data_IF_326841898345
#
_entry.id   IF_326841898345
#
_cell.length_a   1.000
_cell.length_b   1.000
_cell.length_c   1.000
_cell.angle_alpha   90.00
_cell.angle_beta   90.00
_cell.angle_gamma   90.00
#
_symmetry.space_group_name_H-M   'P 1'
#
loop_
_entity.id
_entity.type
_entity.pdbx_description
1 polymer ?
#
# COMPACT_ATOMS: atom_id res chain seq x y z
N UNK A 1 70.15 2.33 -10.01
CA UNK A 1 68.70 2.02 -9.30
C UNK A 1 68.27 0.76 -9.84
N UNK A 2 67.90 -0.54 -9.96
CA UNK A 2 67.28 -1.82 -10.57
C UNK A 2 66.53 -2.43 -10.00
N UNK A 3 64.64 -1.50 -10.02
CA UNK A 3 64.07 -2.23 -9.15
C UNK A 3 64.02 -3.94 -9.89
N UNK A 4 64.07 -5.20 -9.07
CA UNK A 4 63.51 -6.44 -9.46
C UNK A 4 62.26 -6.73 -8.82
N UNK A 5 60.97 -6.66 -9.64
CA UNK A 5 59.65 -7.20 -9.81
C UNK A 5 59.89 -8.39 -8.66
N UNK A 6 59.08 -8.61 -7.29
CA UNK A 6 59.13 -9.50 -6.48
C UNK A 6 57.77 -10.12 -6.62
N UNK A 7 57.87 -10.44 -7.74
CA UNK A 7 56.39 -11.67 -7.61
C UNK A 7 56.73 -12.67 -6.67
N UNK A 8 55.75 -12.45 -5.69
CA UNK A 8 55.92 -13.53 -4.56
C UNK A 8 55.12 -14.83 -5.48
N UNK A 9 56.18 -15.51 -5.74
CA UNK A 9 55.95 -17.14 -5.63
C UNK A 9 55.37 -17.96 -4.28
N UNK A 10 54.27 -17.88 -4.16
CA UNK A 10 53.83 -18.70 -2.93
C UNK A 10 53.95 -20.23 -3.09
N UNK A 11 54.84 -20.31 -2.39
CA UNK A 11 56.04 -22.09 -2.00
C UNK A 11 54.74 -23.20 -2.06
N UNK A 12 54.77 -23.61 -3.09
CA UNK A 12 53.40 -24.19 -3.27
C UNK A 12 54.37 -26.37 -3.43
N UNK A 13 54.73 -26.20 -2.31
CA UNK A 13 55.10 -27.50 -1.90
C UNK A 13 53.92 -28.92 -2.25
N UNK A 14 53.61 -29.26 -3.11
CA UNK A 14 52.74 -30.26 -3.76
C UNK A 14 53.51 -31.72 -3.33
N UNK A 15 52.33 -32.43 -2.76
CA UNK A 15 52.43 -34.05 -2.15
C UNK A 15 53.54 -34.91 -3.19
N UNK A 16 54.43 -35.59 -2.64
CA UNK A 16 54.87 -36.71 -3.51
C UNK A 16 54.34 -37.17 -4.59
N UNK A 17 52.95 -37.78 -3.82
CA UNK A 17 51.91 -38.55 -4.53
C UNK A 17 51.64 -37.73 -5.87
N UNK A 18 51.48 -36.35 -5.43
CA UNK A 18 51.12 -35.56 -7.13
C UNK A 18 51.93 -35.56 -7.78
N UNK A 19 53.20 -35.61 -7.10
CA UNK A 19 54.80 -34.60 -8.35
C UNK A 19 55.06 -36.45 -8.39
N UNK A 20 54.43 -37.74 -7.83
CA UNK A 20 54.87 -38.80 -8.83
C UNK A 20 53.99 -39.16 -10.20
N UNK A 21 52.79 -38.73 -10.50
CA UNK A 21 52.16 -38.71 -11.22
C UNK A 21 51.78 -37.36 -12.25
N UNK A 22 52.42 -36.15 -12.36
CA UNK A 22 52.94 -35.50 -12.93
C UNK A 22 53.33 -35.43 -13.87
N UNK A 23 53.13 -36.03 -15.65
CA UNK A 23 54.00 -35.68 -16.49
C UNK A 23 55.70 -35.58 -16.50
N UNK A 24 56.77 -35.99 -17.05
CA UNK A 24 57.76 -35.85 -17.18
C UNK A 24 57.92 -34.86 -18.24
N UNK A 25 57.15 -35.24 -19.50
CA UNK A 25 57.68 -34.03 -20.29
C UNK A 25 56.89 -33.24 -20.54
N UNK A 26 57.65 -31.99 -20.43
CA UNK A 26 57.01 -30.41 -20.86
C UNK A 26 56.19 -30.37 -21.37
N UNK A 27 55.50 -30.92 -22.92
CA UNK A 27 54.46 -30.85 -23.45
C UNK A 27 53.58 -31.11 -22.90
N UNK A 28 53.37 -32.29 -22.15
CA UNK A 28 52.23 -33.05 -21.54
C UNK A 28 51.77 -32.23 -20.46
N UNK A 29 52.86 -31.75 -19.15
CA UNK A 29 52.52 -30.93 -18.40
C UNK A 29 51.87 -29.45 -18.53
N UNK A 30 52.07 -29.10 -19.51
CA UNK A 30 51.51 -27.95 -20.50
C UNK A 30 49.71 -28.35 -20.99
N UNK A 31 50.05 -29.22 -21.59
CA UNK A 31 48.39 -29.73 -21.48
C UNK A 31 47.42 -30.34 -20.33
N UNK A 32 48.68 -30.72 -19.32
CA UNK A 32 47.74 -31.03 -18.03
C UNK A 32 47.47 -29.78 -17.46
N UNK A 33 48.29 -28.55 -17.03
CA UNK A 33 48.16 -27.63 -16.61
C UNK A 33 46.68 -26.59 -17.58
N UNK A 34 46.85 -26.66 -18.94
CA UNK A 34 45.54 -26.35 -19.90
C UNK A 34 44.00 -27.06 -18.87
N UNK A 35 44.27 -28.75 -19.56
CA UNK A 35 43.32 -29.42 -18.92
C UNK A 35 42.46 -28.65 -17.43
N UNK A 36 43.65 -28.78 -16.06
CA UNK A 36 43.15 -28.00 -15.11
C UNK A 36 42.41 -26.63 -15.30
N UNK A 37 43.02 -26.31 -16.08
CA UNK A 37 42.54 -24.79 -15.98
C UNK A 37 41.14 -24.82 -16.92
N UNK A 38 41.02 -25.53 -17.82
CA UNK A 38 39.69 -25.48 -18.33
C UNK A 38 38.56 -25.81 -17.46
N UNK A 39 39.12 -27.09 -16.49
CA UNK A 39 37.85 -27.54 -15.74
C UNK A 39 37.44 -26.55 -14.77
N UNK A 40 38.78 -25.85 -14.20
CA UNK A 40 38.62 -24.73 -12.99
C UNK A 40 37.36 -24.06 -13.73
N UNK A 41 38.11 -23.31 -14.73
CA UNK A 41 37.03 -22.31 -15.83
C UNK A 41 35.11 -22.80 -15.82
N UNK A 42 35.59 -24.17 -16.47
CA UNK A 42 34.39 -24.70 -16.75
C UNK A 42 32.87 -24.84 -15.26
N UNK A 43 34.12 -25.17 -14.20
CA UNK A 43 33.21 -25.20 -12.78
C UNK A 43 32.84 -24.11 -12.38
N UNK A 44 33.76 -22.78 -12.82
CA UNK A 44 33.39 -21.25 -12.07
C UNK A 44 31.51 -20.86 -13.18
N UNK A 45 32.16 -21.07 -14.63
CA UNK A 45 30.96 -20.73 -15.47
C UNK A 45 30.03 -20.81 -15.06
N UNK A 46 29.55 -22.78 -14.42
CA UNK A 46 28.60 -23.35 -14.37
C UNK A 46 27.72 -22.93 -12.77
N UNK A 47 29.04 -22.67 -12.31
CA UNK A 47 28.77 -22.05 -10.66
C UNK A 47 28.04 -20.47 -11.04
N UNK A 48 28.16 -19.94 -11.95
CA UNK A 48 27.51 -18.27 -11.86
C UNK A 48 26.88 -18.35 -12.53
N UNK A 49 26.75 -19.26 -13.87
CA UNK A 49 25.38 -19.82 -14.46
C UNK A 49 23.97 -19.80 -13.74
N UNK A 50 24.50 -21.04 -12.45
CA UNK A 50 23.09 -21.29 -11.49
C UNK A 50 22.92 -20.18 -10.61
N UNK A 51 23.53 -19.50 -9.70
CA UNK A 51 23.37 -17.92 -9.68
C UNK A 51 22.74 -17.18 -10.15
N UNK A 52 23.04 -16.82 -11.37
CA UNK A 52 22.24 -16.20 -12.44
C UNK A 52 20.76 -16.44 -12.91
N UNK A 53 20.90 -17.62 -12.99
CA UNK A 53 19.24 -18.43 -13.03
C UNK A 53 18.08 -18.24 -11.61
N UNK A 54 18.84 -18.09 -10.48
CA UNK A 54 18.58 -18.16 -9.14
C UNK A 54 17.86 -16.93 -9.35
N UNK A 55 18.80 -15.10 -9.57
CA UNK A 55 19.03 -14.04 -9.18
C UNK A 55 18.05 -13.73 -10.49
N UNK A 56 17.84 -14.17 -11.63
CA UNK A 56 16.71 -14.54 -12.58
C UNK A 56 14.99 -14.56 -11.76
N UNK A 57 15.44 -15.94 -11.52
CA UNK A 57 14.06 -16.49 -10.76
C UNK A 57 13.39 -15.17 -9.79
N UNK A 58 14.52 -15.14 -8.72
CA UNK A 58 14.09 -13.90 -7.74
C UNK A 58 13.52 -12.38 -7.97
N UNK A 59 13.89 -12.71 -8.94
CA UNK A 59 13.50 -10.73 -9.89
C UNK A 59 11.99 -11.30 -10.66
N UNK A 60 11.96 -12.33 -11.20
CA UNK A 60 10.62 -12.71 -11.75
C UNK A 60 9.35 -12.74 -10.96
N UNK A 61 9.88 -13.35 -9.48
CA UNK A 61 8.85 -13.55 -8.69
C UNK A 61 8.78 -11.86 -7.76
N UNK A 62 9.26 -11.32 -7.34
CA UNK A 62 9.63 -9.89 -7.10
C UNK A 62 8.50 -9.07 -7.91
N UNK A 63 9.29 -9.30 -9.09
CA UNK A 63 7.93 -8.32 -10.30
C UNK A 63 6.58 -8.53 -10.23
N UNK A 64 6.12 -9.90 -10.22
CA UNK A 64 4.81 -10.67 -9.39
C UNK A 64 4.56 -10.16 -8.46
N UNK A 65 5.19 -9.74 -7.14
CA UNK A 65 4.53 -8.86 -6.15
C UNK A 65 4.58 -7.68 -6.24
N UNK A 66 5.29 -6.82 -6.94
CA UNK A 66 4.99 -5.70 -6.93
C UNK A 66 3.85 -5.38 -7.89
N UNK A 67 3.43 -6.13 -9.03
CA UNK A 67 1.93 -6.11 -9.57
C UNK A 67 0.87 -6.61 -9.01
N UNK A 68 1.04 -7.57 -7.86
CA UNK A 68 -0.55 -7.14 -7.03
C UNK A 68 -0.41 -6.14 -6.04
N UNK A 69 1.11 -5.84 -5.36
CA UNK A 69 0.65 -4.70 -4.52
C UNK A 69 0.11 -3.69 -5.30
N UNK A 70 0.57 -3.77 -6.31
CA UNK A 70 0.06 -1.92 -7.71
C UNK A 70 -1.39 -2.58 -7.51
N UNK A 71 -1.88 -3.47 -7.54
CA UNK A 71 -3.57 -3.64 -7.66
C UNK A 71 -3.87 -3.87 -6.52
N UNK A 72 -3.62 -4.24 -5.81
CA UNK A 72 -4.26 -3.62 -4.01
C UNK A 72 -4.49 -2.71 -3.93
N UNK A 73 -3.23 -2.33 -4.19
CA UNK A 73 -3.03 -0.42 -3.89
C UNK A 73 -4.25 0.13 -4.58
N UNK A 74 -4.18 0.40 -5.92
CA UNK A 74 -5.22 0.78 -6.77
C UNK A 74 -6.48 0.50 -6.42
N UNK A 75 -6.87 -0.62 -5.50
CA UNK A 75 -8.33 -1.41 -5.09
C UNK A 75 -8.07 -0.55 -4.11
N UNK A 76 -7.77 -0.06 -3.41
CA UNK A 76 -7.70 0.50 -2.16
C UNK A 76 -7.86 2.50 -1.82
N UNK A 77 -7.01 2.19 -3.05
CA UNK A 77 -7.59 3.99 -3.74
C UNK A 77 -8.83 4.31 -3.90
N UNK A 78 -9.18 3.81 -4.83
CA UNK A 78 -10.70 3.32 -5.33
C UNK A 78 -11.46 3.57 -4.27
N UNK A 79 -11.43 2.60 -2.77
CA UNK A 79 -12.15 2.23 -2.08
C UNK A 79 -12.31 3.61 -0.68
N UNK A 80 -11.70 3.76 -1.10
CA UNK A 80 -10.94 5.50 -0.04
C UNK A 80 -11.90 6.51 -0.78
N UNK A 81 -11.63 6.58 -2.12
CA UNK A 81 -12.03 7.39 -2.70
C UNK A 81 -13.68 7.44 -2.78
N UNK A 82 -14.16 6.58 -2.69
CA UNK A 82 -15.72 5.73 -2.93
C UNK A 82 -15.85 6.08 -1.57
N UNK A 83 -15.63 5.98 -0.38
CA UNK A 83 -15.87 5.95 0.58
C UNK A 83 -16.42 7.47 1.36
N UNK A 84 -15.18 8.39 1.01
CA UNK A 84 -14.55 9.65 1.40
C UNK A 84 -16.12 10.67 0.05
N UNK A 85 -16.35 9.78 -1.33
CA UNK A 85 -17.82 10.62 -1.85
C UNK A 85 -18.55 10.69 -1.02
N UNK A 86 -18.83 9.15 -0.94
CA UNK A 86 -19.95 8.48 0.38
C UNK A 86 -20.25 9.12 1.49
N UNK A 87 -19.54 9.80 2.11
CA UNK A 87 -19.51 10.42 3.54
C UNK A 87 -19.76 12.10 2.89
N UNK A 88 -19.04 12.30 1.79
CA UNK A 88 -19.24 13.93 1.81
C UNK A 88 -21.06 13.75 1.35
N UNK A 89 -21.50 13.06 0.71
CA UNK A 89 -22.98 13.41 0.50
C UNK A 89 -23.52 12.93 1.75
N UNK A 90 -23.38 12.41 2.43
CA UNK A 90 -24.25 12.11 3.52
C UNK A 90 -24.05 13.44 4.75
N UNK A 91 -23.11 13.84 4.72
CA UNK A 91 -22.86 15.07 5.43
C UNK A 91 -23.69 16.40 4.69
N UNK A 92 -23.09 16.69 3.56
CA UNK A 92 -24.22 17.61 2.64
C UNK A 92 -25.64 17.61 3.01
N UNK A 93 -26.56 16.28 2.84
CA UNK A 93 -27.80 15.29 3.50
C UNK A 93 -27.85 15.70 4.75
N UNK A 94 -27.09 15.77 5.86
CA UNK A 94 -27.26 16.25 7.25
C UNK A 94 -27.81 17.60 7.59
N UNK A 95 -26.55 18.14 6.57
CA UNK A 95 -26.80 19.79 7.35
C UNK A 95 -27.93 20.28 6.09
N UNK A 96 -28.43 19.55 5.04
CA UNK A 96 -29.58 20.01 4.82
C UNK A 96 -30.67 19.82 5.76
N UNK A 97 -30.47 18.54 6.36
CA UNK A 97 -31.79 18.42 7.15
C UNK A 97 -32.07 18.98 8.25
N UNK A 98 -30.50 18.81 8.65
CA UNK A 98 -30.82 20.03 10.15
C UNK A 98 -30.95 21.29 9.81
N UNK A 99 -31.05 21.89 8.67
CA UNK A 99 -31.44 23.47 8.08
C UNK A 99 -33.03 22.63 8.27
N UNK A 100 -33.82 22.27 7.49
CA UNK A 100 -34.92 22.06 7.37
C UNK A 100 -35.57 21.60 8.68
N UNK A 101 -35.13 21.06 9.52
CA UNK A 101 -35.32 20.90 11.07
C UNK A 101 -35.68 22.36 11.42
N UNK A 102 -34.78 23.26 11.74
CA UNK A 102 -34.41 24.15 12.57
C UNK A 102 -35.68 25.22 11.83
N UNK A 103 -36.03 25.15 10.35
CA UNK A 103 -37.11 25.57 9.74
C UNK A 103 -38.18 25.69 10.42
N UNK A 104 -38.62 24.36 10.40
CA UNK A 104 -39.66 23.47 11.08
C UNK A 104 -40.00 23.51 12.41
N UNK A 105 -39.42 23.76 13.18
CA UNK A 105 -39.04 23.95 14.61
C UNK A 105 -39.24 25.65 14.80
N UNK A 106 -38.58 26.56 13.89
CA UNK A 106 -39.29 27.87 14.02
C UNK A 106 -40.73 28.47 13.69
N UNK A 107 -41.06 27.45 12.45
CA UNK A 107 -42.36 27.68 12.27
C UNK A 107 -43.53 27.21 13.42
N UNK A 108 -43.54 26.13 13.92
CA UNK A 108 -44.17 25.18 14.95
C UNK A 108 -44.07 26.38 16.42
N UNK A 109 -42.93 26.87 16.60
CA UNK A 109 -43.00 28.06 17.75
C UNK A 109 -43.14 28.75 17.16
N UNK A 110 -43.62 29.79 16.32
CA UNK A 110 -44.47 30.43 15.76
C UNK A 110 -45.65 30.39 15.47
N UNK A 111 -46.12 29.27 15.49
CA UNK A 111 -48.11 28.64 15.05
C UNK A 111 -48.50 28.95 16.45
N UNK A 112 -47.39 28.22 17.39
CA UNK A 112 -47.80 27.94 18.86
C UNK A 112 -48.10 29.04 19.37
N UNK A 113 -47.57 30.33 19.20
CA UNK A 113 -47.42 31.47 20.06
C UNK A 113 -48.74 32.30 18.94
N UNK A 114 -49.16 32.01 17.83
CA UNK A 114 -50.03 32.94 17.26
C UNK A 114 -51.34 32.00 17.49
N UNK A 115 -51.47 30.72 17.73
CA UNK A 115 -52.73 30.17 18.55
C UNK A 115 -52.85 30.74 20.31
N UNK A 116 -51.90 30.60 20.81
CA UNK A 116 -52.12 31.43 22.40
C UNK A 116 -52.23 32.62 22.18
N UNK A 117 -51.81 33.70 21.33
CA UNK A 117 -52.54 35.01 21.08
C UNK A 117 -53.99 35.12 20.36
N UNK A 118 -54.33 33.92 19.46
CA UNK A 118 -55.89 34.25 19.86
C UNK A 118 -56.83 33.74 20.47
N UNK A 119 -56.68 32.61 21.50
CA UNK A 119 -56.90 32.33 22.39
C UNK A 119 -57.17 33.42 23.31
N UNK A 120 -56.15 34.65 23.67
CA UNK A 120 -56.52 35.46 24.32
C UNK A 120 -57.13 36.50 24.22
N UNK A 121 -57.30 36.93 22.73
CA UNK A 121 -58.08 37.60 22.07
C UNK A 121 -59.36 37.37 22.06
N UNK A 122 -59.78 35.48 21.77
CA UNK A 122 -61.20 35.18 21.94
C UNK A 122 -61.62 35.75 23.88
N UNK A 123 -61.04 35.16 24.48
CA UNK A 123 -61.28 35.08 25.84
C UNK A 123 -62.18 36.54 26.12
N UNK A 124 -61.20 37.60 25.71
CA UNK A 124 -61.27 38.54 26.17
C UNK A 124 -62.68 39.47 25.56
N UNK A 125 -62.57 38.90 24.27
CA UNK A 125 -63.72 39.46 23.51
C UNK A 125 -64.95 38.58 24.27
N UNK A 126 -65.18 37.49 24.26
CA UNK A 126 -65.63 36.56 25.27
C UNK A 126 -66.33 37.23 26.39
N UNK A 127 -65.08 37.64 27.39
CA UNK A 127 -65.68 38.50 28.30
C UNK A 127 -66.06 39.89 28.17
N UNK A 128 -66.34 40.82 27.17
CA UNK A 128 -66.75 41.85 26.83
C UNK A 128 -68.21 41.37 26.30
N UNK A 129 -68.66 40.54 25.43
CA UNK A 129 -70.37 40.27 25.05
C UNK A 129 -71.09 39.78 25.38
N UNK A 130 -70.45 38.96 27.12
CA UNK A 130 -71.26 38.70 27.75
C UNK A 130 -71.48 37.10 27.64
N UNK A 131 -71.12 36.57 26.96
CA UNK A 131 -71.16 35.02 26.13
C UNK A 131 -70.38 34.29 26.58
N UNK A 132 -71.17 32.93 27.15
CA UNK A 132 -69.70 32.16 27.35
C UNK A 132 -69.00 31.45 26.52
N UNK A 133 -67.90 31.42 27.13
CA UNK A 133 -66.56 30.50 26.00
C UNK A 133 -66.85 29.31 25.56
N UNK A 134 -67.56 29.10 24.22
CA UNK A 134 -67.38 27.96 23.47
C UNK A 134 -65.86 27.09 23.18
N UNK A 135 -65.67 25.88 23.96
CA UNK A 135 -64.66 25.46 22.90
C UNK A 135 -65.02 24.31 22.09
N UNK A 136 -64.93 24.61 21.03
CA UNK A 136 -65.39 23.43 20.34
C UNK A 136 -63.55 22.35 19.90
N UNK A 137 -64.04 21.21 21.16
CA UNK A 137 -62.96 20.59 21.30
C UNK A 137 -63.11 19.59 19.55
N UNK A 138 -62.30 20.16 18.66
CA UNK A 138 -62.42 19.33 17.49
C UNK A 138 -60.77 18.65 17.25
#
# INVERSE_FOLDING_TARGET
MSQQGTGSVVDFDLPDEILSVIPTDPYQQLDLARKITSMAIASRVSSLESDASRLRQKLLEKDRIILDLEDRLSSLTRASHQSDSTLNTALNENIKLTKERDQLAATVKKLSRDFAKNIVVNAAIAAWSGQPLKWDSG
#
